data_IF_227287653047
#
_entry.id   IF_227287653047
#
_cell.length_a   1.000
_cell.length_b   1.000
_cell.length_c   1.000
_cell.angle_alpha   90.00
_cell.angle_beta   90.00
_cell.angle_gamma   90.00
#
_symmetry.space_group_name_H-M   'P 1'
#
loop_
_entity.id
_entity.type
_entity.pdbx_description
1 polymer ?
#
# COMPACT_ATOMS: atom_id res chain seq x y z
N UNK A 1 -24.53 9.04 23.48
CA UNK A 1 -22.52 9.95 23.54
C UNK A 1 -22.10 10.50 22.19
N UNK A 2 -21.66 11.71 22.28
CA UNK A 2 -21.87 12.73 21.19
C UNK A 2 -20.72 12.54 20.10
N UNK A 3 -20.79 12.38 18.88
CA UNK A 3 -19.73 12.25 18.13
C UNK A 3 -18.79 13.33 18.05
N UNK A 4 -18.16 13.58 18.08
CA UNK A 4 -16.73 14.87 17.59
C UNK A 4 -17.14 15.17 16.55
N UNK A 5 -18.16 16.21 15.69
CA UNK A 5 -18.08 17.08 14.10
C UNK A 5 -16.67 16.65 14.02
N UNK A 6 -16.04 15.97 12.48
CA UNK A 6 -14.94 15.93 11.94
C UNK A 6 -15.34 16.99 11.21
N UNK A 7 -14.25 18.04 10.71
CA UNK A 7 -14.78 19.31 9.82
C UNK A 7 -15.27 19.08 8.82
N UNK A 8 -16.18 19.16 8.36
CA UNK A 8 -16.66 18.49 6.70
C UNK A 8 -15.97 18.76 5.52
N UNK A 9 -14.47 19.64 5.55
CA UNK A 9 -13.75 20.05 4.96
C UNK A 9 -12.86 18.78 4.54
N UNK A 10 -12.30 18.36 5.04
CA UNK A 10 -11.51 16.89 5.89
C UNK A 10 -12.01 15.57 5.01
N UNK A 11 -13.27 15.52 4.92
CA UNK A 11 -14.13 13.99 4.03
C UNK A 11 -14.16 14.51 2.94
N UNK A 12 -13.54 13.13 2.21
CA UNK A 12 -13.62 12.82 1.10
C UNK A 12 -14.70 11.79 0.76
N UNK A 13 -16.29 11.86 -0.05
CA UNK A 13 -16.92 11.16 -0.59
C UNK A 13 -16.46 10.10 -1.67
N UNK A 14 -16.37 8.95 -1.46
CA UNK A 14 -16.02 8.00 -2.94
C UNK A 14 -16.64 6.72 -2.64
N UNK A 15 -17.06 6.06 -4.01
CA UNK A 15 -17.94 5.02 -4.48
C UNK A 15 -16.74 4.26 -5.30
N UNK A 16 -16.36 2.86 -5.40
CA UNK A 16 -16.15 1.80 -6.05
C UNK A 16 -16.17 2.16 -7.40
N UNK A 17 -15.50 2.24 -8.89
CA UNK A 17 -16.14 2.10 -10.06
C UNK A 17 -16.96 0.78 -10.10
N UNK A 18 -16.39 -0.12 -9.95
CA UNK A 18 -17.24 -1.25 -9.64
C UNK A 18 -18.67 -1.37 -9.49
N UNK A 19 -18.99 -0.07 -8.69
CA UNK A 19 -20.71 -0.34 -8.12
C UNK A 19 -20.98 1.00 -8.32
N UNK A 20 -20.72 1.86 -8.97
CA UNK A 20 -20.29 3.56 -9.70
C UNK A 20 -21.83 3.08 -10.37
N UNK A 21 -22.10 2.47 -11.08
CA UNK A 21 -23.36 2.40 -12.55
C UNK A 21 -24.62 1.71 -11.83
N UNK A 22 -24.72 0.71 -10.50
CA UNK A 22 -25.71 0.59 -10.02
C UNK A 22 -26.97 1.27 -9.68
N UNK A 23 -28.19 0.56 -9.30
CA UNK A 23 -28.95 1.76 -9.04
C UNK A 23 -28.83 2.43 -7.66
N UNK A 24 -28.69 1.60 -6.68
CA UNK A 24 -27.83 2.40 -5.48
C UNK A 24 -26.48 2.34 -5.27
N UNK A 25 -25.55 3.07 -5.27
CA UNK A 25 -24.39 2.90 -5.30
C UNK A 25 -23.54 3.76 -4.16
N UNK A 26 -22.78 2.10 -3.28
CA UNK A 26 -22.07 2.71 -1.71
C UNK A 26 -21.81 4.17 -2.03
N UNK A 27 -21.79 4.58 -1.21
CA UNK A 27 -20.90 5.90 -0.62
C UNK A 27 -20.35 5.57 0.32
N UNK A 28 -18.67 5.90 0.21
CA UNK A 28 -17.84 6.16 1.87
C UNK A 28 -17.54 7.02 1.65
N UNK A 29 -17.10 7.43 3.34
CA UNK A 29 -16.61 8.83 3.45
C UNK A 29 -15.56 8.43 4.33
N UNK A 30 -14.42 9.07 3.82
CA UNK A 30 -13.11 9.16 4.36
C UNK A 30 -12.35 10.20 4.60
N UNK A 31 -11.72 9.56 5.62
CA UNK A 31 -10.87 11.10 6.65
C UNK A 31 -9.83 11.34 5.93
N UNK A 32 -9.55 12.13 6.55
CA UNK A 32 -7.86 12.62 6.16
C UNK A 32 -7.23 12.00 7.70
N UNK A 33 -6.31 11.02 7.22
CA UNK A 33 -5.54 10.73 8.80
C UNK A 33 -4.38 11.39 8.78
N UNK A 34 -4.31 11.99 10.51
CA UNK A 34 -3.69 12.57 11.44
C UNK A 34 -2.30 11.36 11.57
N UNK A 35 -1.17 12.00 11.77
CA UNK A 35 0.67 11.47 12.23
C UNK A 35 -0.15 10.33 13.65
N UNK A 36 -0.99 10.69 14.21
CA UNK A 36 -0.98 10.20 15.93
C UNK A 36 -1.98 8.73 15.57
N UNK A 37 -2.93 8.51 13.71
CA UNK A 37 -3.89 8.07 13.45
C UNK A 37 -2.98 6.76 12.81
N UNK A 38 -2.03 7.38 12.17
CA UNK A 38 -1.07 6.63 11.34
C UNK A 38 -0.12 5.68 12.81
N UNK A 39 0.43 6.16 13.36
CA UNK A 39 1.15 5.59 14.46
C UNK A 39 -0.01 4.99 15.37
N UNK A 40 -0.81 4.65 15.24
CA UNK A 40 -2.06 3.73 16.03
C UNK A 40 -2.36 2.92 14.50
N UNK A 41 -2.24 2.80 13.84
CA UNK A 41 -2.46 1.94 12.70
C UNK A 41 -1.27 0.90 13.17
N UNK A 42 -0.08 1.77 12.76
CA UNK A 42 1.39 0.67 12.91
C UNK A 42 1.54 -0.11 14.23
N UNK A 43 0.94 0.63 15.31
CA UNK A 43 0.58 -0.31 16.56
C UNK A 43 -0.68 -1.30 16.64
N UNK A 44 -1.30 -1.01 15.68
CA UNK A 44 -2.41 -1.99 15.64
C UNK A 44 -1.42 -3.40 15.08
N UNK A 45 -0.99 -3.02 14.08
CA UNK A 45 -0.68 -4.20 13.38
C UNK A 45 0.74 -5.08 14.36
N UNK A 46 0.92 -4.22 15.05
CA UNK A 46 2.59 -5.32 15.74
C UNK A 46 1.34 -5.49 16.76
N UNK A 47 0.18 -5.04 17.81
CA UNK A 47 -0.66 -5.72 18.81
C UNK A 47 -1.62 -7.19 17.73
N UNK A 48 -1.79 -6.83 16.89
CA UNK A 48 -2.59 -8.05 16.17
C UNK A 48 -1.10 -9.08 15.54
N UNK A 49 0.12 -8.83 15.76
CA UNK A 49 1.16 -9.66 15.44
C UNK A 49 1.44 -9.68 13.88
N UNK A 50 1.14 -8.78 13.11
CA UNK A 50 0.98 -9.10 11.50
C UNK A 50 2.41 -8.71 11.44
N UNK A 51 2.91 -9.34 10.22
CA UNK A 51 4.49 -9.50 9.71
C UNK A 51 4.20 -9.29 8.01
N UNK A 52 5.15 -8.57 7.54
CA UNK A 52 5.51 -8.90 6.59
C UNK A 52 6.92 -9.22 6.32
N UNK A 53 7.00 -10.19 5.47
CA UNK A 53 8.77 -10.65 5.00
C UNK A 53 8.56 -10.06 3.63
N UNK A 54 9.43 -9.35 3.58
CA UNK A 54 9.93 -9.07 1.49
C UNK A 54 10.82 -10.18 0.84
N UNK A 55 10.79 -9.82 -0.42
CA UNK A 55 11.38 -10.77 -1.49
C UNK A 55 12.80 -11.53 -1.17
N UNK A 56 13.72 -10.75 -0.66
CA UNK A 56 14.44 -10.52 -0.15
C UNK A 56 14.62 -11.47 1.35
N UNK A 57 13.81 -11.59 2.29
CA UNK A 57 14.02 -12.29 3.18
C UNK A 57 13.51 -13.79 3.38
N UNK A 58 12.33 -13.60 2.28
CA UNK A 58 11.74 -14.99 1.57
C UNK A 58 13.20 -15.28 1.01
N UNK A 59 13.58 -14.78 0.37
CA UNK A 59 14.74 -16.10 -0.59
C UNK A 59 15.93 -16.42 -0.18
N UNK A 60 16.51 -15.34 1.06
CA UNK A 60 17.80 -15.82 2.20
C UNK A 60 16.93 -16.80 3.13
N UNK A 61 15.97 -17.16 3.00
CA UNK A 61 15.40 -18.18 3.95
C UNK A 61 15.24 -19.49 2.95
N UNK A 62 14.40 -19.33 1.68
CA UNK A 62 14.94 -20.61 1.21
C UNK A 62 16.55 -20.84 0.29
N UNK A 63 17.13 -20.16 0.91
CA UNK A 63 18.33 -21.01 0.26
C UNK A 63 19.56 -21.34 1.62
N UNK A 64 18.56 -20.89 3.18
CA UNK A 64 18.95 -21.33 4.37
C UNK A 64 18.09 -22.55 4.26
N UNK A 65 17.23 -22.95 4.07
CA UNK A 65 16.41 -24.38 3.59
C UNK A 65 17.24 -25.07 2.24
N UNK A 66 17.17 -24.62 1.01
CA UNK A 66 18.16 -25.40 0.58
C UNK A 66 19.62 -25.98 1.15
N UNK A 67 20.30 -25.26 1.80
CA UNK A 67 21.51 -25.70 2.34
C UNK A 67 21.22 -26.63 3.06
N UNK A 68 20.31 -26.87 4.07
CA UNK A 68 19.80 -27.49 5.60
C UNK A 68 19.29 -28.73 4.78
N UNK A 69 18.75 -28.61 3.98
CA UNK A 69 17.83 -30.24 2.79
C UNK A 69 18.75 -31.02 1.89
N UNK A 70 20.07 -30.17 1.67
CA UNK A 70 20.27 -30.79 0.79
C UNK A 70 21.93 -31.03 0.78
N UNK A 71 22.71 -32.24 -0.19
CA UNK A 71 24.05 -32.31 0.04
C UNK A 71 24.68 -31.47 -0.58
N UNK A 72 25.68 -30.73 -0.18
CA UNK A 72 26.97 -30.05 -0.13
C UNK A 72 27.39 -29.92 -1.80
N UNK A 73 27.20 -30.93 -2.74
CA UNK A 73 27.06 -30.85 -4.20
C UNK A 73 25.72 -30.13 -4.83
N UNK A 74 24.86 -30.90 -4.22
CA UNK A 74 23.38 -30.38 -4.54
C UNK A 74 23.32 -28.64 -3.98
N UNK A 75 23.49 -27.95 -2.94
CA UNK A 75 23.60 -27.03 -2.71
C UNK A 75 24.81 -26.07 -3.85
N UNK A 76 25.97 -26.31 -3.89
CA UNK A 76 27.07 -25.71 -4.83
C UNK A 76 26.48 -25.62 -6.37
N UNK A 77 25.83 -26.59 -6.49
CA UNK A 77 24.81 -26.91 -7.82
C UNK A 77 23.60 -25.46 -8.53
N UNK A 78 23.03 -26.05 -6.86
CA UNK A 78 21.47 -25.06 -7.25
C UNK A 78 21.49 -23.66 -6.79
N UNK A 79 22.33 -23.19 -5.53
CA UNK A 79 22.40 -21.77 -5.21
C UNK A 79 22.73 -20.74 -6.23
N UNK A 80 23.62 -21.04 -7.30
CA UNK A 80 23.86 -19.89 -7.99
C UNK A 80 22.72 -19.92 -8.87
N UNK A 81 22.16 -20.92 -9.32
CA UNK A 81 21.06 -21.43 -10.40
C UNK A 81 19.92 -20.32 -9.89
N UNK A 82 19.40 -20.60 -8.50
CA UNK A 82 18.33 -19.84 -8.07
C UNK A 82 18.76 -18.60 -8.27
N UNK A 83 19.64 -17.95 -7.71
CA UNK A 83 19.62 -16.27 -7.52
C UNK A 83 20.07 -15.73 -9.01
N UNK A 84 20.76 -16.58 -10.31
CA UNK A 84 20.82 -16.05 -11.25
C UNK A 84 19.09 -15.95 -11.69
N UNK A 85 18.49 -17.04 -12.01
CA UNK A 85 16.99 -16.78 -11.80
C UNK A 85 16.52 -15.92 -11.51
N UNK A 86 16.62 -15.42 -10.29
CA UNK A 86 15.97 -14.41 -9.54
C UNK A 86 16.51 -13.30 -9.66
N UNK A 87 17.46 -12.66 -10.03
CA UNK A 87 18.26 -11.56 -10.54
C UNK A 87 17.86 -11.36 -12.39
N UNK A 88 17.77 -12.29 -12.74
CA UNK A 88 17.24 -12.12 -14.67
C UNK A 88 15.79 -11.56 -14.69
N UNK A 89 15.10 -12.47 -13.36
CA UNK A 89 13.22 -12.01 -12.81
C UNK A 89 13.11 -10.75 -12.64
N UNK A 90 14.38 -10.07 -11.48
CA UNK A 90 13.82 -8.92 -11.25
C UNK A 90 14.23 -8.14 -12.52
N UNK A 91 15.71 -7.88 -13.22
CA UNK A 91 16.21 -7.20 -14.14
C UNK A 91 14.68 -7.36 -15.37
N UNK A 92 13.92 -8.37 -15.52
CA UNK A 92 13.54 -8.35 -16.53
C UNK A 92 11.58 -7.56 -15.84
N UNK A 93 11.39 -7.57 -14.18
CA UNK A 93 10.42 -7.22 -14.14
C UNK A 93 10.36 -5.73 -13.91
N UNK A 94 11.73 -5.18 -13.96
CA UNK A 94 12.19 -3.45 -13.97
C UNK A 94 12.12 -3.39 -15.31
N UNK A 95 12.73 -3.75 -16.46
CA UNK A 95 12.39 -3.64 -17.95
C UNK A 95 10.97 -3.66 -18.51
N UNK A 96 9.99 -3.94 -17.68
CA UNK A 96 8.53 -4.34 -18.22
C UNK A 96 7.54 -3.18 -16.75
N UNK A 97 8.32 -2.57 -16.15
CA UNK A 97 7.38 -1.75 -15.17
C UNK A 97 6.52 -0.96 -16.00
N UNK A 98 5.34 -0.99 -15.75
CA UNK A 98 4.27 0.16 -15.90
C UNK A 98 4.05 -0.40 -17.77
N UNK A 99 4.45 -0.98 -17.90
CA UNK A 99 3.69 -1.41 -19.80
C UNK A 99 2.51 -2.26 -19.53
N UNK A 100 1.68 -2.05 -20.28
CA UNK A 100 0.18 -2.77 -20.57
C UNK A 100 0.89 -4.30 -20.83
N UNK A 101 0.00 -5.16 -19.81
CA UNK A 101 0.16 -6.57 -19.80
C UNK A 101 0.49 -6.97 -21.49
N UNK A 102 -0.62 -6.63 -22.16
CA UNK A 102 -0.29 -7.22 -23.47
C UNK A 102 0.47 -6.66 -24.21
N UNK A 103 1.46 -5.94 -23.66
CA UNK A 103 2.77 -5.69 -24.42
C UNK A 103 4.18 -6.28 -23.58
N UNK A 104 3.64 -7.33 -22.62
CA UNK A 104 4.89 -7.95 -21.70
C UNK A 104 5.44 -9.13 -22.04
N UNK A 105 6.18 -9.43 -22.77
CA UNK A 105 6.74 -10.72 -23.12
C UNK A 105 6.79 -12.02 -22.00
N UNK A 106 6.63 -12.60 -22.32
CA UNK A 106 6.72 -14.04 -21.43
C UNK A 106 8.32 -13.82 -21.04
N UNK A 107 8.42 -14.08 -20.12
CA UNK A 107 9.80 -14.26 -19.26
C UNK A 107 9.93 -15.83 -19.45
N UNK A 108 11.56 -15.36 -20.29
CA UNK A 108 12.83 -17.06 -20.52
C UNK A 108 13.67 -16.55 -19.45
N UNK A 109 14.58 -17.18 -18.73
CA UNK A 109 15.29 -17.05 -17.79
C UNK A 109 16.53 -18.18 -18.64
N UNK A 110 17.86 -17.61 -19.17
CA UNK A 110 18.70 -18.85 -19.35
C UNK A 110 19.47 -19.40 -18.06
N UNK A 111 19.23 -21.20 -18.30
CA UNK A 111 19.83 -22.15 -17.14
C UNK A 111 18.18 -23.13 -17.08
N UNK A 112 18.01 -23.89 -15.60
CA UNK A 112 16.71 -24.43 -15.54
C UNK A 112 15.80 -24.33 -15.70
N UNK A 113 14.80 -24.62 -16.50
CA UNK A 113 13.43 -24.46 -16.62
C UNK A 113 12.70 -24.01 -15.44
N UNK A 114 11.55 -23.08 -15.77
CA UNK A 114 10.65 -22.83 -14.74
C UNK A 114 10.12 -23.83 -13.67
N UNK A 115 9.92 -24.85 -14.28
CA UNK A 115 9.38 -25.93 -13.95
C UNK A 115 10.19 -27.06 -12.76
N UNK A 116 11.39 -26.87 -13.22
CA UNK A 116 12.89 -27.12 -12.26
C UNK A 116 12.83 -26.30 -11.11
N UNK A 117 12.95 -24.82 -11.11
CA UNK A 117 13.04 -24.29 -9.84
C UNK A 117 11.49 -24.25 -9.60
N UNK A 118 10.42 -24.33 -9.93
CA UNK A 118 9.39 -24.65 -9.30
C UNK A 118 9.81 -25.94 -8.28
N UNK A 119 9.82 -27.07 -8.80
CA UNK A 119 10.00 -27.99 -7.89
C UNK A 119 11.16 -28.25 -6.82
N UNK A 120 12.29 -27.53 -7.28
CA UNK A 120 13.09 -27.35 -6.31
C UNK A 120 12.51 -26.86 -4.89
N UNK A 121 11.96 -25.55 -5.12
CA UNK A 121 11.48 -23.86 -4.33
C UNK A 121 10.37 -24.65 -3.53
N UNK A 122 9.48 -25.86 -4.11
CA UNK A 122 8.12 -26.07 -4.09
C UNK A 122 8.89 -27.57 -2.40
N UNK A 123 9.82 -28.12 -3.27
CA UNK A 123 10.78 -29.37 -2.40
C UNK A 123 11.12 -28.60 -0.66
N UNK A 124 11.98 -27.29 -1.18
CA UNK A 124 12.33 -26.39 0.24
C UNK A 124 10.89 -26.15 1.24
N UNK A 125 9.64 -25.24 0.12
CA UNK A 125 8.78 -25.19 0.78
C UNK A 125 7.95 -26.21 1.99
N UNK A 126 7.78 -27.38 1.15
CA UNK A 126 7.50 -28.07 1.69
C UNK A 126 8.07 -28.72 2.82
N UNK A 127 8.96 -28.96 3.20
CA UNK A 127 10.38 -29.82 3.96
C UNK A 127 11.28 -28.61 4.83
N UNK A 128 11.15 -27.31 4.83
CA UNK A 128 11.48 -26.16 5.53
C UNK A 128 10.91 -25.34 6.33
N UNK A 129 10.39 -26.05 7.69
CA UNK A 129 9.04 -24.93 8.46
C UNK A 129 9.64 -23.26 8.92
N UNK A 130 10.73 -22.87 8.63
CA UNK A 130 10.48 -21.54 8.89
C UNK A 130 10.34 -20.85 7.34
N UNK A 131 10.80 -21.35 6.09
CA UNK A 131 10.06 -21.17 5.29
C UNK A 131 8.39 -20.98 5.14
N UNK A 132 8.08 -21.87 5.69
CA UNK A 132 6.62 -21.71 5.64
C UNK A 132 5.92 -20.97 7.09
N UNK A 133 6.80 -20.65 7.72
CA UNK A 133 6.16 -19.50 8.71
C UNK A 133 6.01 -18.29 7.96
N UNK A 134 7.05 -17.94 7.22
CA UNK A 134 7.14 -16.44 6.70
C UNK A 134 5.93 -16.92 5.73
N UNK A 135 6.05 -17.61 5.03
CA UNK A 135 4.68 -17.44 3.84
C UNK A 135 3.48 -17.24 4.36
N UNK A 136 3.33 -18.25 5.80
CA UNK A 136 2.22 -17.81 6.81
C UNK A 136 1.80 -16.30 7.23
N UNK A 137 2.82 -15.83 7.58
CA UNK A 137 2.49 -14.60 7.95
C UNK A 137 2.42 -13.56 6.77
N UNK A 138 2.77 -13.86 5.44
CA UNK A 138 2.89 -12.82 4.61
C UNK A 138 1.20 -13.05 4.02
N UNK A 139 0.57 -14.13 4.22
CA UNK A 139 -0.63 -14.55 3.80
C UNK A 139 -2.05 -13.76 4.91
N UNK A 140 -0.82 -13.85 6.34
CA UNK A 140 -2.36 -13.45 6.94
C UNK A 140 -2.18 -11.98 7.69
N UNK A 141 -1.08 -11.02 7.01
CA UNK A 141 -0.56 -9.50 6.92
C UNK A 141 -1.75 -9.05 5.34
N UNK A 142 -1.76 -10.18 3.95
CA UNK A 142 -2.14 -9.27 3.39
C UNK A 142 -3.50 -9.86 3.65
N UNK A 143 -4.16 -10.58 4.57
CA UNK A 143 -5.27 -10.48 4.67
C UNK A 143 -5.95 -9.48 5.51
N UNK A 144 -5.29 -9.64 6.74
CA UNK A 144 -6.20 -8.39 7.70
C UNK A 144 -5.55 -6.97 7.69
N UNK A 145 -4.25 -6.62 7.10
CA UNK A 145 -3.63 -5.21 7.03
C UNK A 145 -4.60 -4.33 6.22
N UNK A 146 -5.22 -4.53 4.94
CA UNK A 146 -6.34 -3.85 4.06
C UNK A 146 -7.43 -3.36 5.20
N UNK A 147 -8.10 -4.50 6.52
CA UNK A 147 -9.00 -4.33 6.61
C UNK A 147 -8.55 -3.09 8.13
N UNK A 148 -7.12 -3.48 8.65
CA UNK A 148 -6.69 -2.68 9.79
C UNK A 148 -6.80 -1.05 9.23
N UNK A 149 -6.74 -1.07 8.06
CA UNK A 149 -5.67 0.34 6.94
C UNK A 149 -7.62 1.22 6.98
N UNK A 150 -8.43 0.18 6.78
CA UNK A 150 -9.84 0.52 6.29
C UNK A 150 -10.48 0.83 7.81
N UNK A 151 -10.16 0.45 8.94
CA UNK A 151 -10.59 0.38 10.16
C UNK A 151 -10.21 1.67 10.77
N UNK A 152 -8.83 2.32 10.38
CA UNK A 152 -8.68 4.18 10.45
C UNK A 152 -9.15 4.88 10.06
N UNK A 153 -9.35 5.07 8.84
CA UNK A 153 -9.39 5.60 7.47
C UNK A 153 -10.97 6.55 7.64
N UNK A 154 -11.82 4.75 7.67
CA UNK A 154 -13.13 4.83 7.21
C UNK A 154 -14.14 5.97 8.41
N UNK A 155 -14.65 7.02 7.83
CA UNK A 155 -15.82 8.04 9.03
C UNK A 155 -17.00 7.54 8.39
N UNK A 156 -17.68 6.71 7.45
CA UNK A 156 -18.63 6.29 7.11
C UNK A 156 -19.45 5.96 6.03
N UNK A 157 -20.41 5.06 5.74
CA UNK A 157 -20.76 4.70 4.39
C UNK A 157 -22.62 5.27 4.19
N UNK A 158 -23.18 5.01 3.19
CA UNK A 158 -24.55 4.97 3.02
C UNK A 158 -24.29 3.79 1.61
N UNK A 159 -25.44 2.85 1.63
CA UNK A 159 -25.88 2.05 0.71
C UNK A 159 -25.46 0.93 0.50
N UNK A 160 -24.98 0.52 2.11
CA UNK A 160 -24.50 -0.78 2.79
C UNK A 160 -25.18 -1.31 3.99
N UNK A 161 -25.24 -2.82 3.83
CA UNK A 161 -26.74 -2.74 4.90
C UNK A 161 -25.87 -3.39 6.20
N UNK A 162 -24.91 -3.58 6.61
CA UNK A 162 -24.51 -3.54 7.92
C UNK A 162 -23.73 -2.11 8.36
N UNK A 163 -24.14 -1.37 9.62
CA UNK A 163 -24.48 -0.14 10.21
C UNK A 163 -22.83 0.08 10.45
N UNK A 164 -23.00 1.49 10.35
CA UNK A 164 -21.58 2.02 10.44
C UNK A 164 -21.34 1.90 12.14
N UNK A 165 -20.49 1.61 12.81
CA UNK A 165 -20.00 1.66 14.39
C UNK A 165 -18.69 1.79 14.59
N UNK A 166 -18.35 3.13 14.90
CA UNK A 166 -16.98 3.23 15.55
C UNK A 166 -16.65 3.23 16.96
N UNK A 167 -16.13 2.67 17.61
CA UNK A 167 -15.30 3.30 18.96
C UNK A 167 -14.15 3.43 18.94
N UNK A 168 -13.95 4.91 19.57
CA UNK A 168 -12.64 5.90 19.23
C UNK A 168 -11.97 6.15 18.24
N UNK A 169 -13.16 6.39 16.76
CA UNK A 169 -12.79 6.81 15.95
C UNK A 169 -11.76 5.11 15.03
N UNK A 170 -12.59 4.41 15.13
CA UNK A 170 -11.93 3.00 14.50
C UNK A 170 -13.02 2.15 14.77
N UNK A 171 -12.99 1.18 13.26
CA UNK A 171 -14.08 0.38 13.46
C UNK A 171 -13.46 -0.67 14.15
N UNK A 172 -14.22 -1.70 14.34
CA UNK A 172 -14.09 -3.07 14.41
C UNK A 172 -13.76 -3.82 13.32
N UNK A 173 -12.74 -5.07 12.95
CA UNK A 173 -12.21 -5.89 12.10
C UNK A 173 -13.54 -6.69 11.34
N UNK A 174 -14.67 -7.16 12.69
CA UNK A 174 -15.57 -7.78 12.55
C UNK A 174 -17.03 -6.91 11.74
N UNK A 175 -16.73 -5.15 11.78
CA UNK A 175 -17.69 -4.76 10.90
C UNK A 175 -17.15 -4.18 9.65
N UNK A 176 -15.75 -4.18 9.22
CA UNK A 176 -14.57 -4.42 7.93
C UNK A 176 -15.24 -5.35 7.24
N UNK A 177 -15.22 -6.57 7.65
CA UNK A 177 -15.62 -8.22 7.26
C UNK A 177 -17.18 -8.08 6.86
N UNK A 178 -17.82 -7.83 8.05
CA UNK A 178 -19.11 -7.56 7.49
C UNK A 178 -19.69 -6.75 6.58
N UNK A 179 -19.02 -5.40 6.44
CA UNK A 179 -19.04 -4.54 4.85
C UNK A 179 -18.45 -5.16 4.02
N UNK A 180 -17.04 -6.08 3.85
CA UNK A 180 -16.80 -6.70 2.54
C UNK A 180 -17.67 -7.68 2.21
N UNK A 181 -18.33 -8.30 3.21
CA UNK A 181 -19.80 -9.44 2.56
C UNK A 181 -20.51 -8.58 2.16
N UNK A 182 -20.84 -7.33 2.53
CA UNK A 182 -21.76 -6.92 1.77
C UNK A 182 -21.68 -6.18 0.63
N UNK A 183 -20.56 -5.90 0.69
CA UNK A 183 -19.93 -5.74 -1.09
C UNK A 183 -19.57 -6.51 -1.73
N UNK A 184 -19.65 -7.99 -1.19
CA UNK A 184 -19.25 -9.00 -2.14
C UNK A 184 -21.18 -9.28 -2.83
N UNK A 185 -21.65 -9.38 -1.65
CA UNK A 185 -23.01 -9.40 -1.73
C UNK A 185 -24.08 -8.55 -3.03
N UNK A 186 -23.39 -7.19 -2.83
CA UNK A 186 -23.76 -6.15 -4.17
C UNK A 186 -23.27 -6.73 -5.47
N UNK A 187 -21.94 -6.85 -5.54
CA UNK A 187 -21.32 -7.47 -6.44
C UNK A 187 -22.18 -8.64 -7.12
N UNK A 188 -22.28 -9.79 -6.63
CA UNK A 188 -23.20 -10.46 -6.90
C UNK A 188 -24.68 -10.35 -7.64
N UNK A 189 -25.19 -9.79 -6.68
CA UNK A 189 -26.54 -9.04 -6.85
C UNK A 189 -26.75 -8.44 -8.68
N UNK A 190 -25.32 -8.04 -8.97
CA UNK A 190 -25.32 -7.24 -10.26
C UNK A 190 -24.43 -7.31 -11.28
N UNK A 191 -23.87 -8.81 -11.10
CA UNK A 191 -23.40 -9.82 -12.01
C UNK A 191 -21.93 -9.36 -12.27
N UNK A 192 -21.63 -8.75 -10.97
CA UNK A 192 -20.06 -8.13 -11.29
C UNK A 192 -18.96 -9.02 -10.87
N UNK A 193 -17.25 -8.98 -11.18
CA UNK A 193 -16.59 -10.04 -10.29
C UNK A 193 -16.50 -9.52 -8.62
N UNK A 194 -16.22 -10.13 -8.20
CA UNK A 194 -16.49 -10.55 -6.80
C UNK A 194 -15.19 -9.91 -6.19
N UNK A 195 -15.05 -9.15 -5.02
CA UNK A 195 -13.94 -8.66 -4.09
C UNK A 195 -12.98 -7.19 -4.75
N UNK A 196 -13.83 -6.84 -6.33
CA UNK A 196 -13.09 -5.77 -6.72
C UNK A 196 -13.73 -4.33 -6.02
N UNK A 197 -14.61 -3.93 -5.15
CA UNK A 197 -15.05 -3.22 -4.89
C UNK A 197 -14.29 -2.94 -3.61
N UNK A 198 -14.07 -4.15 -2.79
CA UNK A 198 -13.37 -3.67 -1.48
C UNK A 198 -11.34 -3.46 -1.85
N UNK A 199 -11.29 -4.10 -3.06
CA UNK A 199 -9.97 -3.42 -3.28
C UNK A 199 -9.88 -2.00 -3.85
N UNK A 200 -10.70 -2.00 -4.27
CA UNK A 200 -10.77 -0.22 -4.80
C UNK A 200 -10.59 0.95 -3.49
N UNK A 201 -11.81 0.69 -2.44
CA UNK A 201 -12.04 0.95 -1.30
C UNK A 201 -10.41 1.41 -0.66
N UNK A 202 -9.98 -0.26 -0.60
CA UNK A 202 -8.49 -0.22 0.55
C UNK A 202 -7.30 1.02 -0.75
N UNK A 203 -7.18 0.64 -1.96
CA UNK A 203 -6.22 1.57 -2.73
C UNK A 203 -6.84 2.78 -2.17
N UNK A 204 -8.37 3.48 -2.31
CA UNK A 204 -8.35 4.90 -2.25
C UNK A 204 -8.09 5.37 -0.24
N UNK A 205 -8.39 4.23 0.42
CA UNK A 205 -8.03 4.59 2.13
C UNK A 205 -6.86 4.37 1.91
N UNK A 206 -5.87 3.95 1.36
CA UNK A 206 -4.62 3.93 1.49
C UNK A 206 -4.14 5.06 0.75
N UNK A 207 -4.45 5.89 -0.10
CA UNK A 207 -4.75 6.76 -0.67
C UNK A 207 -4.27 8.13 0.55
N UNK A 208 -5.65 7.94 1.34
CA UNK A 208 -5.96 8.84 1.90
C UNK A 208 -5.24 9.08 3.55
N UNK A 209 -4.07 7.40 3.50
CA UNK A 209 -3.20 7.24 4.62
C UNK A 209 -2.41 7.33 4.45
N UNK A 210 -1.94 7.47 2.97
CA UNK A 210 -0.62 8.17 2.80
C UNK A 210 -0.82 8.60 2.09
N UNK A 211 -0.28 10.41 2.07
CA UNK A 211 -0.25 11.31 1.12
C UNK A 211 0.58 10.97 -0.06
N UNK A 212 -0.03 11.04 -1.27
CA UNK A 212 0.24 10.26 -2.52
C UNK A 212 1.62 11.98 -2.53
N UNK A 213 2.76 11.46 -3.10
CA UNK A 213 4.23 12.26 -3.33
C UNK A 213 3.19 13.82 -4.32
N UNK A 214 2.13 13.52 -4.69
CA UNK A 214 1.98 14.68 -5.51
C UNK A 214 0.91 15.69 -4.64
N UNK A 215 -0.16 14.81 -3.33
CA UNK A 215 -0.37 15.18 -2.57
C UNK A 215 0.31 16.15 -1.05
N UNK A 216 1.46 15.63 -1.27
CA UNK A 216 2.59 16.25 -0.53
C UNK A 216 3.35 17.37 -0.84
N UNK A 217 3.34 17.48 -2.14
CA UNK A 217 3.90 19.02 -2.84
C UNK A 217 2.67 20.41 -2.71
N UNK A 218 1.89 19.45 -2.63
CA UNK A 218 0.81 20.31 -2.55
C UNK A 218 -0.39 20.67 -1.16
N UNK A 219 -0.26 20.23 -0.48
CA UNK A 219 -0.60 20.56 1.16
C UNK A 219 0.10 21.83 1.44
N UNK A 220 -0.74 22.52 2.01
CA UNK A 220 0.06 23.99 2.12
C UNK A 220 0.51 23.92 3.27
N UNK A 221 1.67 24.34 3.31
CA UNK A 221 2.39 24.85 4.09
C UNK A 221 2.01 25.77 5.47
N UNK A 222 1.44 25.01 6.81
CA UNK A 222 1.30 26.25 7.54
C UNK A 222 1.35 27.50 7.42
N UNK A 223 -0.30 28.27 7.78
CA UNK A 223 0.39 29.80 7.46
C UNK A 223 1.58 29.84 8.53
N UNK A 224 2.50 31.01 8.42
CA UNK A 224 3.34 31.19 9.02
C UNK A 224 2.86 31.59 10.52
N UNK A 225 3.19 31.74 11.40
CA UNK A 225 2.66 31.89 12.30
C UNK A 225 2.51 34.00 12.97
N UNK A 226 1.23 34.75 13.33
CA UNK A 226 1.51 35.48 13.26
C UNK A 226 2.48 36.23 14.09
N UNK A 227 3.72 36.87 13.56
CA UNK A 227 4.23 37.69 13.84
C UNK A 227 3.90 39.32 14.58
N UNK A 228 3.30 39.11 15.71
CA UNK A 228 2.90 40.53 15.75
C UNK A 228 4.28 40.97 15.98
N UNK A 229 4.54 41.95 15.21
CA UNK A 229 5.64 43.09 15.32
C UNK A 229 4.21 44.17 14.32
N UNK A 230 4.58 45.60 14.95
CA UNK A 230 4.02 46.71 13.81
C UNK A 230 5.19 46.78 12.82
N UNK A 231 5.59 46.84 11.60
CA UNK A 231 6.22 47.47 10.70
C UNK A 231 4.88 47.28 9.75
N UNK A 232 4.95 49.09 9.74
CA UNK A 232 4.10 50.09 9.00
C UNK A 232 5.07 49.83 7.45
N UNK A 233 4.66 49.08 6.45
CA UNK A 233 4.41 50.11 4.59
C UNK A 233 3.79 48.88 3.66
N UNK A 234 2.70 50.25 3.33
CA UNK A 234 1.93 49.51 1.65
C UNK A 234 2.83 48.78 1.39
N UNK A 235 2.22 48.08 -0.19
CA UNK A 235 2.80 47.40 -1.46
C UNK A 235 2.03 46.18 -1.69
N UNK A 236 1.11 46.77 -2.26
CA UNK A 236 0.47 46.03 -3.49
C UNK A 236 0.88 43.82 -3.73
N UNK A 237 -0.06 43.51 -4.16
CA UNK A 237 0.05 41.95 -4.96
C UNK A 237 0.62 42.04 -6.04
N UNK A 238 1.45 41.18 -6.48
CA UNK A 238 1.13 41.04 -7.55
C UNK A 238 1.64 39.54 -8.35
N UNK A 239 1.14 39.17 -9.06
CA UNK A 239 0.72 37.69 -9.65
C UNK A 239 2.15 36.93 -9.80
N UNK A 240 1.99 35.65 -10.33
CA UNK A 240 3.11 34.77 -11.28
C UNK A 240 3.52 35.34 -12.33
N UNK A 241 4.91 35.16 -12.21
CA UNK A 241 6.25 35.85 -13.77
C UNK A 241 7.44 34.18 -13.52
N UNK A 242 7.24 34.12 -14.45
CA UNK A 242 7.70 33.18 -15.39
C UNK A 242 9.31 33.40 -15.56
N UNK A 243 10.41 32.26 -15.38
CA UNK A 243 11.53 31.90 -16.28
C UNK A 243 12.77 32.54 -16.32
N UNK A 244 13.70 31.48 -15.96
CA UNK A 244 15.42 31.35 -16.82
C UNK A 244 16.28 32.45 -16.25
N UNK A 245 17.61 31.25 -16.21
CA UNK A 245 18.65 31.40 -16.61
C UNK A 245 19.94 32.88 -16.08
N UNK A 246 20.87 33.02 -15.97
CA UNK A 246 22.21 32.12 -15.98
C UNK A 246 23.36 32.37 -14.81
N UNK A 247 24.42 31.36 -15.27
CA UNK A 247 25.75 31.21 -14.33
C UNK A 247 26.17 32.66 -14.50
N UNK A 248 27.39 32.75 -13.04
CA UNK A 248 28.70 33.18 -13.46
C UNK A 248 29.27 33.04 -12.00
N UNK A 249 30.09 32.26 -11.48
CA UNK A 249 31.29 32.62 -10.16
C UNK A 249 31.90 33.47 -10.59
N UNK A 250 32.45 33.92 -9.38
CA UNK A 250 33.83 34.07 -9.04
C UNK A 250 34.51 34.32 -7.62
N UNK A 251 35.78 33.98 -7.61
CA UNK A 251 36.56 33.56 -6.45
C UNK A 251 36.54 34.96 -5.13
N UNK A 252 36.72 34.43 -4.00
CA UNK A 252 37.49 35.03 -2.47
C UNK A 252 37.89 36.14 -2.66
N UNK A 253 38.01 36.73 -1.88
CA UNK A 253 39.31 37.17 -1.56
C UNK A 253 39.59 37.04 0.47
N UNK A 254 40.95 36.67 0.54
CA UNK A 254 40.64 36.45 1.98
C UNK A 254 40.78 36.64 3.09
N UNK A 255 40.34 37.08 4.45
CA UNK A 255 41.30 36.81 5.31
C UNK A 255 41.17 35.45 6.48
#
# INVERSE_FOLDING_TARGET
MASVPYEASEIHRFTPDALANIENPPVFRLRAVSRRERRRYDRLMIEEGLRLHDREAMRAETLRGLRALSSDDEFETWEPLLRQHWDARDEWEEEHRGKPIDDIPDFTCPGPSDEEISTVTRGIHENWPPLRKLAADNVIFNREAPALLISVVLAGWSGIATPFSSREGVLSLDTVEALDADLTELEKANGLPEGKAFVELYVEASNRMFLSKEAEKNSLSPPPSPTDQPTSTTGTESQNGTSTASAISDETPAT
#
